data_IF_578620016040
#
_entry.id   IF_578620016040
#
_cell.length_a   1.000
_cell.length_b   1.000
_cell.length_c   1.000
_cell.angle_alpha   90.00
_cell.angle_beta   90.00
_cell.angle_gamma   90.00
#
_symmetry.space_group_name_H-M   'P 1'
#
loop_
_entity.id
_entity.type
_entity.pdbx_description
1 polymer ?
#
# COMPACT_ATOMS: atom_id res chain seq x y z
N UNK A 1 45.39 -8.90 18.58
CA UNK A 1 43.98 -9.66 18.24
C UNK A 1 42.77 -8.80 18.31
N UNK A 2 42.31 -8.59 16.91
CA UNK A 2 41.68 -8.08 16.84
C UNK A 2 40.33 -8.97 15.94
N UNK A 3 39.23 -9.07 17.22
CA UNK A 3 38.29 -9.88 16.40
C UNK A 3 37.31 -8.63 15.99
N UNK A 4 37.06 -9.19 14.56
CA UNK A 4 36.24 -8.18 13.57
C UNK A 4 34.58 -9.11 14.31
N UNK A 5 33.71 -7.94 14.40
CA UNK A 5 32.36 -8.19 14.24
C UNK A 5 32.11 -8.39 13.23
N UNK A 6 31.50 -9.98 13.05
CA UNK A 6 30.56 -9.98 11.96
C UNK A 6 29.30 -9.28 12.26
N UNK A 7 29.44 -7.58 11.08
CA UNK A 7 27.97 -7.30 10.55
C UNK A 7 26.91 -8.66 10.41
N UNK A 8 25.89 -8.96 11.28
CA UNK A 8 25.42 -9.75 10.75
C UNK A 8 24.07 -9.43 9.38
N UNK A 9 24.17 -10.12 8.68
CA UNK A 9 23.30 -10.45 7.59
C UNK A 9 21.79 -10.16 7.98
N UNK A 10 21.80 -8.85 8.54
CA UNK A 10 19.92 -8.57 8.90
C UNK A 10 19.19 -8.54 7.62
N UNK A 11 18.57 -9.81 7.44
CA UNK A 11 18.13 -10.20 6.04
C UNK A 11 16.55 -9.53 6.43
N UNK A 12 16.43 -8.67 5.37
CA UNK A 12 15.24 -7.49 5.68
C UNK A 12 13.75 -8.31 5.51
N UNK A 13 13.18 -7.67 6.78
CA UNK A 13 12.05 -8.00 7.14
C UNK A 13 10.94 -8.12 5.97
N UNK A 14 10.12 -9.73 5.96
CA UNK A 14 9.74 -9.47 4.49
C UNK A 14 8.74 -8.57 4.10
N UNK A 15 8.69 -7.83 2.83
CA UNK A 15 8.10 -7.24 2.55
C UNK A 15 7.62 -6.99 1.15
N UNK A 16 6.33 -6.08 0.29
CA UNK A 16 6.00 -6.04 -1.12
C UNK A 16 6.68 -4.75 -1.32
N UNK A 17 7.76 -4.86 -2.54
CA UNK A 17 7.98 -4.16 -2.65
C UNK A 17 7.56 -3.84 -4.62
N UNK A 18 7.19 -2.22 -4.43
CA UNK A 18 6.65 -2.09 -5.29
C UNK A 18 7.48 -1.16 -6.51
N UNK A 19 7.14 -2.12 -7.68
CA UNK A 19 7.60 -1.64 -8.69
C UNK A 19 7.04 -0.38 -10.03
N UNK A 20 5.75 -0.65 -9.53
CA UNK A 20 4.90 0.53 -10.24
C UNK A 20 3.43 1.00 -9.59
N UNK A 21 3.36 2.32 -9.91
CA UNK A 21 1.55 2.58 -9.52
C UNK A 21 1.04 3.65 -10.32
N UNK A 22 -0.41 2.89 -10.75
CA UNK A 22 -0.65 3.42 -12.05
C UNK A 22 -2.46 3.44 -11.14
N UNK A 23 -2.23 5.46 -10.98
CA UNK A 23 -3.57 6.05 -10.27
C UNK A 23 -4.07 6.57 -11.43
N UNK A 24 -5.29 5.50 -12.14
CA UNK A 24 -5.91 6.07 -12.95
C UNK A 24 -7.25 5.10 -13.45
N UNK A 25 -8.09 6.06 -14.38
CA UNK A 25 -9.67 4.92 -14.68
C UNK A 25 -10.34 4.58 -13.22
N UNK A 26 -10.15 5.42 -12.05
CA UNK A 26 -10.64 4.90 -10.76
C UNK A 26 -10.31 4.03 -9.82
N UNK A 27 -9.17 4.06 -10.57
CA UNK A 27 -8.55 2.69 -9.46
C UNK A 27 -7.04 2.83 -9.47
N UNK A 28 -6.49 2.21 -7.92
CA UNK A 28 -5.42 2.61 -8.52
C UNK A 28 -4.62 1.09 -8.34
N UNK A 29 -3.76 0.97 -9.11
CA UNK A 29 -3.12 -0.45 -9.67
C UNK A 29 -1.84 -0.80 -9.23
N UNK A 30 -1.42 -1.28 -8.28
CA UNK A 30 0.29 -1.61 -7.88
C UNK A 30 0.68 -2.95 -8.13
N UNK A 31 2.08 -2.35 -9.13
CA UNK A 31 2.77 -3.96 -9.52
C UNK A 31 4.61 -4.36 -8.52
N UNK A 32 4.35 -5.30 -8.55
CA UNK A 32 5.83 -5.18 -7.49
C UNK A 32 5.95 -7.01 -7.24
N UNK A 33 6.95 -7.18 -6.48
CA UNK A 33 7.52 -8.53 -6.12
C UNK A 33 7.64 -8.32 -4.66
N UNK A 34 7.14 -9.44 -4.20
CA UNK A 34 7.61 -10.15 -2.59
C UNK A 34 8.89 -10.08 -2.33
N UNK A 35 9.72 -9.77 -1.63
CA UNK A 35 11.05 -9.78 -1.15
C UNK A 35 11.06 -10.53 0.23
N UNK A 36 11.75 -11.29 0.98
CA UNK A 36 12.40 -11.73 2.34
C UNK A 36 11.39 -13.12 2.19
N UNK A 37 10.78 -13.51 1.52
CA UNK A 37 9.98 -14.83 1.94
C UNK A 37 11.03 -15.88 1.96
N UNK A 38 10.92 -17.02 2.92
CA UNK A 38 12.04 -18.24 3.17
C UNK A 38 11.52 -19.09 2.62
N UNK A 39 9.72 -18.99 1.94
CA UNK A 39 9.34 -20.05 1.45
C UNK A 39 8.54 -19.72 0.15
N UNK A 40 8.59 -20.60 -0.55
CA UNK A 40 7.64 -20.25 -2.01
C UNK A 40 6.23 -19.47 -1.67
N UNK A 41 5.72 -18.44 -1.91
CA UNK A 41 4.41 -17.83 -1.77
C UNK A 41 3.28 -18.68 -2.52
N UNK A 42 2.25 -18.76 -1.23
CA UNK A 42 0.96 -19.04 -1.91
C UNK A 42 0.76 -18.72 -3.69
N UNK A 43 0.24 -19.27 -4.31
CA UNK A 43 -0.05 -18.60 -5.65
C UNK A 43 -1.77 -18.08 -5.84
N UNK A 44 -2.23 -18.49 -4.80
CA UNK A 44 -3.97 -17.86 -4.38
C UNK A 44 -4.24 -17.59 -3.26
N UNK A 45 -5.18 -16.57 -3.30
CA UNK A 45 -5.49 -16.28 -1.60
C UNK A 45 -5.04 -14.51 -1.34
N UNK A 46 -4.17 -14.18 -2.22
CA UNK A 46 -3.98 -12.68 -1.85
C UNK A 46 -4.66 -11.56 -2.10
N UNK A 47 -4.91 -10.57 -1.03
CA UNK A 47 -5.68 -9.55 -0.94
C UNK A 47 -4.70 -8.39 -0.80
N UNK A 48 -4.87 -7.37 -0.88
CA UNK A 48 -4.39 -5.97 -0.64
C UNK A 48 -5.63 -5.84 0.12
N UNK A 49 -4.39 -5.27 2.03
CA UNK A 49 -5.64 -4.75 2.65
C UNK A 49 -4.83 -3.19 2.89
N UNK A 50 -6.21 -2.29 2.61
CA UNK A 50 -5.95 -0.86 2.84
C UNK A 50 -6.26 -0.69 4.81
N UNK A 51 -5.59 -0.21 5.47
CA UNK A 51 -5.89 -0.14 6.56
C UNK A 51 -5.89 1.55 7.08
N UNK A 52 -7.28 2.46 6.93
CA UNK A 52 -7.14 3.38 7.76
C UNK A 52 -5.94 3.99 8.74
N UNK A 53 -5.48 4.64 8.93
CA UNK A 53 -4.92 5.64 10.24
C UNK A 53 -6.05 5.97 10.89
N UNK A 54 -5.83 5.39 12.07
CA UNK A 54 -6.57 6.35 13.49
C UNK A 54 -7.26 5.41 14.45
N UNK A 55 -8.41 5.86 15.32
CA UNK A 55 -8.62 5.27 16.28
C UNK A 55 -10.12 3.90 16.18
N UNK A 56 -10.42 4.38 14.72
CA UNK A 56 -11.39 3.41 14.26
C UNK A 56 -11.55 2.10 13.67
N UNK A 57 -9.68 1.73 13.74
CA UNK A 57 -9.09 0.45 13.10
C UNK A 57 -10.04 -0.15 11.18
N UNK A 58 -10.84 1.12 10.61
CA UNK A 58 -11.06 0.72 9.41
C UNK A 58 -10.66 -0.29 8.54
N UNK A 59 -10.75 -1.21 8.11
CA UNK A 59 -9.51 -1.93 6.93
C UNK A 59 -10.95 -2.66 5.76
N UNK A 60 -10.29 -2.23 4.60
CA UNK A 60 -10.81 -3.03 3.33
C UNK A 60 -9.58 -3.73 2.68
N UNK A 61 -10.62 -5.06 2.06
CA UNK A 61 -9.54 -6.00 1.32
C UNK A 61 -9.82 -5.78 0.12
N UNK A 62 -9.43 -6.01 -1.01
CA UNK A 62 -9.14 -5.75 -2.72
C UNK A 62 -8.64 -7.32 -2.90
N UNK A 63 -8.53 -8.02 -4.08
CA UNK A 63 -8.01 -9.12 -4.90
C UNK A 63 -6.78 -8.39 -5.00
N UNK A 64 -5.78 -9.02 -4.24
CA UNK A 64 -4.35 -9.43 -5.24
C UNK A 64 -4.36 -10.82 -5.73
N UNK A 65 -3.20 -10.68 -6.63
CA UNK A 65 -2.73 -11.67 -7.64
C UNK A 65 -1.53 -11.89 -7.09
N UNK A 66 -0.97 -12.98 -7.12
CA UNK A 66 0.33 -13.41 -6.93
C UNK A 66 1.12 -14.52 -7.86
N UNK A 67 2.37 -14.73 -8.58
CA UNK A 67 2.66 -15.09 -9.95
C UNK A 67 4.38 -15.41 -9.26
N UNK A 68 4.65 -16.50 -9.27
CA UNK A 68 6.18 -16.84 -8.27
C UNK A 68 5.51 -15.84 -7.34
N UNK A 69 7.05 -14.97 -7.84
CA UNK A 69 7.08 -13.32 -6.73
C UNK A 69 6.43 -12.38 -7.06
N UNK A 70 5.86 -12.28 -8.46
CA UNK A 70 5.07 -11.14 -8.80
C UNK A 70 3.97 -10.67 -8.47
N UNK A 71 3.62 -9.63 -7.91
CA UNK A 71 2.51 -9.12 -7.84
C UNK A 71 1.80 -8.30 -8.04
N UNK A 72 0.21 -8.41 -8.53
CA UNK A 72 -0.47 -7.43 -8.59
C UNK A 72 -1.86 -7.29 -7.42
N UNK A 73 -1.84 -5.75 -7.29
CA UNK A 73 -2.93 -4.91 -6.27
C UNK A 73 -3.67 -3.79 -7.06
N UNK A 74 -5.40 -4.17 -6.86
CA UNK A 74 -6.09 -3.45 -7.64
C UNK A 74 -6.50 -2.93 -6.42
N UNK A 75 -6.80 -1.42 -6.38
CA UNK A 75 -7.63 -0.95 -5.10
C UNK A 75 -8.79 0.15 -6.27
N UNK A 76 -10.12 0.26 -5.92
CA UNK A 76 -11.28 1.32 -6.47
C UNK A 76 -10.99 2.53 -5.49
N UNK A 77 -11.01 3.19 -6.13
CA UNK A 77 -11.10 4.83 -5.45
C UNK A 77 -12.15 5.37 -4.81
N UNK A 78 -13.13 4.57 -5.25
CA UNK A 78 -14.47 4.89 -4.46
C UNK A 78 -14.53 4.26 -3.04
N UNK A 79 -14.03 2.89 -3.20
CA UNK A 79 -13.94 2.18 -1.66
C UNK A 79 -13.27 2.64 -0.55
N UNK A 80 -12.17 4.06 -1.12
CA UNK A 80 -11.29 4.15 0.05
C UNK A 80 -11.82 5.75 0.68
N UNK A 81 -13.36 5.65 0.55
CA UNK A 81 -14.11 6.86 1.35
C UNK A 81 -15.43 6.24 1.74
N UNK A 82 -15.48 4.77 2.41
CA UNK A 82 -16.85 4.24 2.97
C UNK A 82 -17.30 5.54 3.81
N UNK A 83 -18.80 5.13 4.02
CA UNK A 83 -19.68 6.21 4.71
C UNK A 83 -19.16 6.60 6.31
N UNK A 84 -18.48 5.56 6.66
CA UNK A 84 -18.31 5.60 8.45
C UNK A 84 -16.55 6.15 8.08
N UNK A 85 -15.89 6.60 7.32
CA UNK A 85 -14.89 7.02 7.11
C UNK A 85 -14.93 8.59 7.72
N UNK A 86 -13.69 9.06 7.81
CA UNK A 86 -13.31 10.39 8.52
C UNK A 86 -14.03 11.40 7.36
N UNK A 87 -13.86 12.62 7.35
CA UNK A 87 -13.70 13.87 6.21
C UNK A 87 -12.33 13.39 5.37
N UNK A 88 -11.17 13.29 5.89
CA UNK A 88 -9.72 13.02 5.59
C UNK A 88 -8.98 11.78 6.22
N UNK A 89 -7.91 11.21 5.44
CA UNK A 89 -7.28 10.09 6.11
C UNK A 89 -6.62 9.24 5.29
N UNK A 90 -5.50 8.51 5.86
CA UNK A 90 -4.72 8.11 5.21
C UNK A 90 -4.45 6.60 5.32
N UNK A 91 -4.75 5.72 4.15
CA UNK A 91 -4.57 4.20 3.83
C UNK A 91 -3.49 3.87 4.14
N UNK A 92 -2.86 2.95 4.79
CA UNK A 92 -1.75 2.01 4.84
C UNK A 92 -2.08 0.64 3.70
N UNK A 93 -1.00 0.35 2.83
CA UNK A 93 -1.20 -0.42 1.79
C UNK A 93 -0.45 -1.85 2.55
N UNK A 94 -1.06 -3.30 2.43
CA UNK A 94 -0.52 -4.38 2.85
C UNK A 94 -0.50 -5.46 2.23
N UNK A 95 0.20 -6.30 1.94
CA UNK A 95 -0.02 -7.59 1.14
C UNK A 95 -0.54 -8.96 2.08
N UNK A 96 -1.27 -9.43 2.15
CA UNK A 96 -2.06 -10.38 3.52
C UNK A 96 -2.62 -11.44 2.23
N UNK A 97 -2.73 -12.34 3.02
CA UNK A 97 -3.13 -14.21 2.52
C UNK A 97 -4.23 -14.80 3.66
N UNK A 98 -5.20 -14.66 3.19
CA UNK A 98 -6.78 -15.12 3.46
C UNK A 98 -6.79 -16.23 4.47
N UNK A 99 -5.76 -17.40 4.21
CA UNK A 99 -5.82 -18.52 5.06
C UNK A 99 -5.13 -18.47 5.65
N UNK A 100 -4.02 -17.20 6.38
CA UNK A 100 -3.01 -17.61 7.61
C UNK A 100 -3.68 -16.42 8.08
N UNK A 101 -4.60 -16.60 9.45
CA UNK A 101 -4.73 -16.29 10.42
C UNK A 101 -3.67 -15.64 11.26
N UNK A 102 -3.73 -14.24 11.53
CA UNK A 102 -2.30 -13.61 12.32
C UNK A 102 -1.30 -13.85 11.40
N UNK A 103 -1.23 -14.07 10.09
CA UNK A 103 -0.23 -14.18 9.32
C UNK A 103 0.51 -12.35 8.97
N UNK A 104 1.78 -12.98 8.41
CA UNK A 104 2.20 -12.03 8.88
C UNK A 104 1.67 -11.04 7.12
N UNK A 105 1.94 -9.38 7.89
CA UNK A 105 1.13 -8.47 6.69
C UNK A 105 2.51 -8.09 6.29
N UNK A 106 2.44 -8.45 5.04
CA UNK A 106 3.26 -7.19 4.30
C UNK A 106 3.48 -5.91 3.81
N UNK A 107 4.04 -5.19 4.82
CA UNK A 107 4.04 -3.68 4.16
C UNK A 107 4.20 -3.18 2.92
N UNK A 108 3.37 -2.87 2.06
CA UNK A 108 3.82 -2.20 0.64
C UNK A 108 4.41 -1.33 0.52
N UNK A 109 5.61 -1.34 -0.24
CA UNK A 109 6.46 0.00 -0.14
C UNK A 109 7.65 -0.30 -1.57
N UNK A 110 8.69 0.80 -1.64
CA UNK A 110 9.49 0.92 -2.42
C UNK A 110 11.09 0.63 -1.73
N UNK A 111 11.78 -0.09 -1.15
CA UNK A 111 13.04 -0.06 -0.17
C UNK A 111 14.34 -0.33 -1.05
N UNK A 112 13.88 -1.21 -2.04
CA UNK A 112 15.27 -1.81 -3.03
C UNK A 112 15.83 -0.86 -3.70
N UNK A 113 15.31 0.38 -4.07
CA UNK A 113 15.89 1.33 -5.44
C UNK A 113 17.15 2.25 -4.61
N UNK A 114 17.52 2.80 -5.37
CA UNK A 114 18.74 3.74 -4.63
C UNK A 114 18.19 5.45 -4.62
N UNK A 115 16.83 5.42 -5.05
CA UNK A 115 16.32 6.38 -4.89
C UNK A 115 15.33 7.05 -3.13
N UNK A 116 16.42 8.21 -2.89
CA UNK A 116 15.62 8.77 -1.32
C UNK A 116 14.89 9.58 -1.60
N UNK A 117 13.93 10.03 -0.32
CA UNK A 117 13.31 11.48 -0.13
C UNK A 117 12.31 10.86 -1.34
N UNK A 118 11.53 9.61 -1.76
CA UNK A 118 10.36 9.59 -2.23
C UNK A 118 9.03 10.37 -2.26
N UNK A 119 8.96 10.68 -0.41
CA UNK A 119 7.87 11.33 -0.48
C UNK A 119 7.93 12.49 -0.78
N UNK A 120 8.87 13.31 -1.82
CA UNK A 120 9.26 15.04 -2.41
C UNK A 120 9.40 14.67 -3.51
N UNK A 121 9.68 13.34 -4.62
CA UNK A 121 10.37 13.36 -5.83
C UNK A 121 9.41 12.69 -6.64
N UNK A 122 8.33 11.53 -5.65
CA UNK A 122 7.38 10.70 -6.90
C UNK A 122 5.80 11.18 -6.14
N UNK A 123 5.85 12.23 -6.91
CA UNK A 123 4.31 12.98 -7.28
C UNK A 123 3.38 11.74 -8.03
N UNK A 124 2.16 11.60 -7.54
CA UNK A 124 1.21 10.79 -8.15
C UNK A 124 -0.32 11.58 -8.27
N UNK A 125 -0.39 11.92 -9.26
CA UNK A 125 -1.76 12.56 -9.94
C UNK A 125 -2.95 12.16 -8.79
N UNK A 126 -3.93 13.39 -8.44
CA UNK A 126 -4.94 12.85 -7.49
C UNK A 126 -6.02 12.44 -8.49
N UNK A 127 -6.79 11.26 -7.86
CA UNK A 127 -7.85 11.17 -8.95
C UNK A 127 -9.19 11.59 -8.22
N UNK A 128 -10.11 11.73 -8.46
CA UNK A 128 -11.29 12.38 -7.97
C UNK A 128 -12.59 11.80 -8.62
N UNK A 129 -13.64 11.55 -7.62
CA UNK A 129 -15.29 10.70 -7.97
C UNK A 129 -16.01 11.68 -6.91
N UNK A 130 -17.03 11.80 -7.63
CA UNK A 130 -18.06 12.41 -6.67
C UNK A 130 -18.86 12.02 -5.83
N UNK A 131 -18.72 12.16 -4.80
CA UNK A 131 -19.38 12.24 -3.45
C UNK A 131 -20.69 13.04 -2.85
N UNK A 132 -21.43 12.42 -2.07
CA UNK A 132 -22.47 12.99 -1.32
C UNK A 132 -22.41 14.85 -0.84
N UNK A 133 -22.54 15.80 -1.47
CA UNK A 133 -22.54 17.37 -1.08
C UNK A 133 -20.79 17.35 -1.43
N UNK A 134 -20.05 16.93 -2.82
CA UNK A 134 -18.97 17.29 -3.32
C UNK A 134 -18.46 16.38 -4.16
N UNK A 135 -17.33 16.28 -3.61
CA UNK A 135 -15.96 15.08 -4.41
C UNK A 135 -15.29 14.74 -3.31
N UNK A 136 -14.22 13.22 -3.99
CA UNK A 136 -13.57 13.05 -3.11
C UNK A 136 -12.09 13.30 -3.78
N UNK A 137 -11.30 13.46 -3.00
CA UNK A 137 -9.35 13.30 -3.82
C UNK A 137 -8.83 11.96 -3.36
N UNK A 138 -8.60 11.54 -4.10
CA UNK A 138 -8.00 10.73 -3.94
C UNK A 138 -6.44 10.44 -4.82
N UNK A 139 -4.77 9.83 -3.54
CA UNK A 139 -3.90 10.27 -4.42
C UNK A 139 -2.92 9.34 -3.10
N UNK A 140 -2.26 8.98 -4.25
CA UNK A 140 -0.86 7.71 -3.56
C UNK A 140 0.18 8.46 -3.28
N UNK A 141 0.84 7.82 -2.37
CA UNK A 141 2.08 8.74 -1.89
C UNK A 141 3.03 7.76 -1.20
N UNK A 142 4.66 7.75 -1.40
CA UNK A 142 5.30 7.33 -0.59
C UNK A 142 5.37 8.01 0.82
N UNK A 143 5.81 7.03 1.90
CA UNK A 143 5.91 7.94 3.36
C UNK A 143 7.53 7.77 3.32
N UNK A 144 8.21 8.79 4.31
CA UNK A 144 9.35 8.80 4.73
C UNK A 144 10.02 7.44 5.47
N UNK A 145 9.46 6.46 5.36
CA UNK A 145 9.74 4.96 5.59
C UNK A 145 9.55 4.38 3.99
N UNK A 146 9.58 4.79 3.34
CA UNK A 146 9.31 4.53 1.81
C UNK A 146 8.46 3.71 1.69
N UNK A 147 7.27 3.47 2.68
CA UNK A 147 5.87 2.53 1.96
C UNK A 147 5.31 3.34 1.56
N UNK A 148 4.07 2.52 0.61
CA UNK A 148 3.01 2.86 -0.20
C UNK A 148 2.63 3.29 0.68
N UNK A 149 1.14 4.72 0.92
CA UNK A 149 0.37 4.64 1.34
C UNK A 149 -0.52 5.60 0.14
N UNK A 150 -1.91 5.91 0.85
CA UNK A 150 -2.83 6.62 -0.01
C UNK A 150 -3.80 7.57 0.70
N UNK A 151 -3.16 8.75 0.42
CA UNK A 151 -4.39 10.01 1.08
C UNK A 151 -5.59 10.14 0.37
N UNK A 152 -6.88 10.39 1.27
CA UNK A 152 -8.01 10.63 0.41
C UNK A 152 -8.52 11.93 1.20
N UNK A 153 -9.07 12.86 0.67
CA UNK A 153 -10.18 14.22 1.31
C UNK A 153 -11.38 13.79 0.73
N UNK A 154 -12.46 14.35 1.09
CA UNK A 154 -13.61 15.11 1.09
C UNK A 154 -13.71 15.81 0.92
N UNK A 155 -14.11 16.88 -0.08
CA UNK A 155 -14.15 18.26 -0.63
C UNK A 155 -15.40 18.78 -0.88
N UNK A 156 -16.12 19.51 0.04
CA UNK A 156 -17.40 20.08 0.08
C UNK A 156 -17.37 21.30 -1.53
N UNK A 157 -18.10 20.88 -2.28
CA UNK A 157 -18.39 22.42 -3.13
C UNK A 157 -18.81 23.65 -2.00
N UNK A 158 -18.31 24.41 -2.23
CA UNK A 158 -19.06 25.79 -1.38
C UNK A 158 -19.91 26.50 -2.79
N UNK A 159 -21.50 26.28 -2.28
CA UNK A 159 -22.00 26.64 -3.46
C UNK A 159 -22.22 28.83 -3.19
#
# INVERSE_FOLDING_TARGET
>A
MTERMTEGDEQPAPHAEVEQVWPEDGEIRVLGRLHGLTAAAPQRGWLVQCALRGPRGLSLEHPASVSGEAFEAVVPIAALAPPEAPGKGVWDLYLVHHLVHGGERLRVGRRLDDIRAKNTIMIYPAQTFPADGGRVDVRPRYTVHENLSVDYQRVTETT
#
